data_IF_137356679290
#
_entry.id   IF_137356679290
#
_cell.length_a   1.000
_cell.length_b   1.000
_cell.length_c   1.000
_cell.angle_alpha   90.00
_cell.angle_beta   90.00
_cell.angle_gamma   90.00
#
_symmetry.space_group_name_H-M   'P 1'
#
loop_
_entity.id
_entity.type
_entity.pdbx_description
1 polymer ?
#
# COMPACT_ATOMS: atom_id res chain seq x y z
N UNK A 1 -7.69 -22.09 41.64
CA UNK A 1 -7.84 -21.76 40.47
C UNK A 1 -7.31 -20.50 39.82
N UNK A 2 -6.13 -20.82 38.86
CA UNK A 2 -5.38 -19.75 38.38
C UNK A 2 -5.78 -19.63 37.26
N UNK A 3 -6.47 -19.35 36.32
CA UNK A 3 -6.80 -19.67 34.57
C UNK A 3 -7.11 -18.27 34.43
N UNK A 4 -7.08 -16.94 34.83
CA UNK A 4 -7.89 -15.78 34.09
C UNK A 4 -6.64 -14.91 33.81
N UNK A 5 -5.52 -14.96 33.55
CA UNK A 5 -4.57 -14.03 33.02
C UNK A 5 -4.17 -14.08 31.72
N UNK A 6 -4.45 -14.75 30.41
CA UNK A 6 -4.07 -14.64 29.90
C UNK A 6 -4.47 -14.68 28.34
N UNK A 7 -6.06 -13.92 28.46
CA UNK A 7 -6.70 -13.52 27.39
C UNK A 7 -6.86 -11.84 27.16
N UNK A 8 -6.39 -11.29 28.09
CA UNK A 8 -6.89 -9.64 27.17
C UNK A 8 -6.00 -9.21 26.93
N UNK A 9 -4.56 -9.89 26.34
CA UNK A 9 -3.57 -9.24 25.22
C UNK A 9 -3.34 -9.28 23.81
N UNK A 10 -4.27 -10.12 23.43
CA UNK A 10 -4.57 -9.87 22.25
C UNK A 10 -6.27 -9.46 21.22
N UNK A 11 -5.40 -7.98 21.29
CA UNK A 11 -6.24 -7.21 19.84
C UNK A 11 -5.94 -5.46 20.32
N UNK A 12 -4.55 -5.31 19.98
CA UNK A 12 -4.44 -3.94 19.91
C UNK A 12 -3.04 -4.06 18.72
N UNK A 13 -2.95 -4.55 17.74
CA UNK A 13 -1.88 -4.36 17.23
C UNK A 13 -2.58 -3.83 16.14
N UNK A 14 -1.68 -2.43 15.76
CA UNK A 14 -1.97 -1.54 14.87
C UNK A 14 -2.25 -2.22 13.43
N UNK A 15 -2.97 -1.89 12.53
CA UNK A 15 -3.08 -2.53 11.60
C UNK A 15 -2.31 -1.88 11.13
N UNK A 16 -0.88 -3.04 10.21
CA UNK A 16 0.32 -2.91 9.69
C UNK A 16 0.07 -2.30 8.48
N UNK A 17 0.61 -0.75 8.56
CA UNK A 17 0.72 -0.73 7.29
C UNK A 17 0.79 -1.35 5.55
N UNK A 18 -0.77 -1.39 5.16
CA UNK A 18 -0.26 -1.74 3.86
C UNK A 18 0.66 -1.28 2.81
N UNK A 19 1.36 -2.36 1.92
CA UNK A 19 2.18 -1.94 1.29
C UNK A 19 1.58 -0.65 0.35
N UNK A 20 2.23 0.56 -0.35
CA UNK A 20 1.81 1.06 -1.07
C UNK A 20 1.65 0.80 -2.65
N UNK A 21 1.29 0.58 -3.53
CA UNK A 21 1.74 1.13 -4.72
C UNK A 21 1.63 1.56 -5.49
N UNK A 22 3.28 2.53 -5.97
CA UNK A 22 3.43 3.42 -6.21
C UNK A 22 3.49 3.07 -7.88
N UNK A 23 3.67 4.13 -9.06
CA UNK A 23 3.76 3.35 -10.69
C UNK A 23 4.87 4.39 -10.98
N UNK A 24 5.86 4.31 -11.83
CA UNK A 24 7.15 4.52 -12.37
C UNK A 24 6.19 5.81 -13.23
N UNK A 25 7.16 6.84 -13.89
CA UNK A 25 6.54 7.97 -14.77
C UNK A 25 7.49 7.35 -15.92
N UNK A 26 8.72 6.94 -16.13
CA UNK A 26 9.35 6.57 -17.40
C UNK A 26 8.76 4.94 -18.06
N UNK A 27 8.38 4.02 -16.89
CA UNK A 27 8.36 2.73 -17.36
C UNK A 27 6.55 2.12 -17.15
N UNK A 28 6.22 2.70 -16.46
CA UNK A 28 4.58 2.74 -15.84
C UNK A 28 4.57 1.54 -14.87
N UNK A 29 6.08 1.00 -14.68
CA UNK A 29 5.87 -0.38 -13.48
C UNK A 29 5.32 -0.19 -12.64
N UNK A 30 4.82 -1.29 -11.71
CA UNK A 30 4.03 -0.95 -10.33
C UNK A 30 5.29 -1.51 -9.68
N UNK A 31 5.59 0.14 -8.68
CA UNK A 31 6.49 -0.37 -7.69
C UNK A 31 6.06 -0.37 -6.53
N UNK A 32 5.99 -1.79 -5.41
CA UNK A 32 5.45 -1.94 -4.24
C UNK A 32 6.50 -1.31 -3.45
N UNK A 33 6.14 0.14 -2.77
CA UNK A 33 7.24 0.77 -1.67
C UNK A 33 6.93 0.32 -0.10
N UNK A 34 7.48 0.02 0.32
CA UNK A 34 7.29 0.15 1.83
C UNK A 34 8.22 1.65 2.93
N UNK A 35 7.09 1.88 3.88
CA UNK A 35 7.96 3.35 4.28
C UNK A 35 9.27 3.54 5.02
N UNK A 36 10.10 4.24 4.50
CA UNK A 36 11.42 3.83 4.53
C UNK A 36 12.58 3.17 3.73
N UNK A 37 11.97 2.58 2.24
CA UNK A 37 12.70 2.64 1.42
C UNK A 37 13.32 3.28 0.29
N UNK A 38 14.27 3.62 -0.22
CA UNK A 38 14.70 4.83 -1.46
C UNK A 38 13.99 4.54 -2.32
N UNK A 39 13.62 5.16 -2.86
CA UNK A 39 12.46 5.72 -3.88
C UNK A 39 13.08 5.56 -5.01
N UNK A 40 13.16 4.39 -6.03
CA UNK A 40 13.61 4.24 -6.76
C UNK A 40 13.09 2.68 -7.66
N UNK A 41 12.89 2.90 -9.17
CA UNK A 41 12.39 1.74 -10.07
C UNK A 41 13.19 0.61 -10.32
N UNK A 42 13.10 -0.29 -9.75
CA UNK A 42 14.05 -1.24 -10.06
C UNK A 42 14.63 -1.90 -11.30
N UNK A 43 13.31 -1.82 -12.75
CA UNK A 43 13.22 -1.63 -14.00
C UNK A 43 14.19 -1.08 -14.86
N UNK A 44 14.10 0.73 -14.60
CA UNK A 44 14.64 1.38 -15.31
C UNK A 44 15.68 2.06 -14.14
N UNK A 45 15.49 2.26 -12.69
CA UNK A 45 16.53 3.06 -12.22
C UNK A 45 16.04 4.38 -12.12
N UNK A 46 14.78 4.96 -12.72
CA UNK A 46 14.08 6.40 -12.23
C UNK A 46 13.46 6.35 -10.77
N UNK A 47 13.64 8.03 -10.52
CA UNK A 47 13.50 8.03 -9.32
C UNK A 47 12.07 8.71 -8.82
N UNK A 48 11.20 8.87 -9.89
CA UNK A 48 10.28 9.47 -9.89
C UNK A 48 8.67 8.50 -10.04
N UNK A 49 8.35 8.72 -9.02
CA UNK A 49 7.27 7.64 -8.62
C UNK A 49 5.99 8.15 -8.39
N UNK A 50 4.48 8.03 -9.30
CA UNK A 50 3.64 8.46 -9.34
C UNK A 50 2.62 7.41 -8.23
N UNK A 51 1.59 8.03 -7.19
CA UNK A 51 0.89 6.99 -6.06
C UNK A 51 -0.01 6.08 -6.73
N UNK A 52 -0.59 5.18 -7.07
CA UNK A 52 -1.70 4.78 -7.75
C UNK A 52 -2.93 5.21 -7.80
N UNK A 53 -4.04 5.71 -8.22
CA UNK A 53 -5.34 5.81 -7.84
C UNK A 53 -6.21 4.56 -7.29
N UNK A 54 -7.18 5.15 -5.99
CA UNK A 54 -7.17 4.30 -5.13
C UNK A 54 -9.03 4.12 -5.89
N UNK A 55 -9.48 3.31 -5.92
CA UNK A 55 -10.65 2.69 -6.52
C UNK A 55 -11.99 3.44 -5.40
N UNK A 56 -11.34 3.87 -3.81
CA UNK A 56 -12.28 4.82 -3.19
C UNK A 56 -12.92 5.91 -3.44
N UNK A 57 -13.55 6.26 -4.09
CA UNK A 57 -14.67 7.64 -4.48
C UNK A 57 -13.84 8.73 -4.59
N UNK A 58 -13.05 9.53 -5.04
CA UNK A 58 -13.05 10.83 -5.45
C UNK A 58 -14.32 10.57 -7.31
N UNK A 59 -15.50 11.16 -6.86
CA UNK A 59 -16.39 10.99 -8.20
C UNK A 59 -16.28 10.17 -9.19
N UNK A 60 -17.31 9.37 -9.39
CA UNK A 60 -17.33 8.44 -10.78
C UNK A 60 -15.99 8.34 -11.74
N UNK A 61 -15.40 7.46 -11.27
CA UNK A 61 -14.89 6.69 -12.89
C UNK A 61 -15.17 5.07 -13.20
N UNK A 62 -16.20 5.39 -13.11
CA UNK A 62 -16.70 3.56 -14.12
C UNK A 62 -16.25 3.43 -15.19
N UNK A 63 -15.22 3.06 -15.90
CA UNK A 63 -15.50 2.82 -17.23
C UNK A 63 -16.88 2.12 -17.35
N UNK A 64 -17.67 2.83 -18.30
CA UNK A 64 -19.05 2.13 -18.98
C UNK A 64 -18.05 1.31 -20.04
N UNK A 65 -17.44 0.38 -19.45
CA UNK A 65 -16.76 -0.47 -20.97
C UNK A 65 -16.81 -1.86 -19.59
N UNK A 66 -17.73 -3.14 -20.72
CA UNK A 66 -19.11 -3.49 -21.17
C UNK A 66 -19.52 -3.94 -20.49
#
# INVERSE_FOLDING_TARGET
MRFQTEVFLKAMDPPQPEPVTYICGDCGAECPLKSGDVIQCRDCGYRILYKKRTRRSTYSFVPLIS
#
